data_IF_262415765621
#
_entry.id   IF_262415765621
#
_cell.length_a   1.000
_cell.length_b   1.000
_cell.length_c   1.000
_cell.angle_alpha   90.00
_cell.angle_beta   90.00
_cell.angle_gamma   90.00
#
_symmetry.space_group_name_H-M   'P 1'
#
loop_
_entity.id
_entity.type
_entity.pdbx_description
1 polymer ?
#
# COMPACT_ATOMS: atom_id res chain seq x y z
N UNK A 1 13.85 50.08 10.76
CA UNK A 1 14.14 49.84 9.59
C UNK A 1 12.98 48.28 9.66
N UNK A 2 12.31 48.62 8.69
CA UNK A 2 11.30 47.13 8.71
C UNK A 2 12.10 45.74 7.56
N UNK A 3 13.13 45.23 8.20
CA UNK A 3 13.09 43.72 7.96
C UNK A 3 11.97 42.55 8.10
N UNK A 4 10.48 42.93 7.20
CA UNK A 4 9.97 41.69 7.35
C UNK A 4 10.55 40.90 7.19
N UNK A 5 11.35 39.31 7.24
CA UNK A 5 11.54 38.28 6.49
C UNK A 5 10.56 37.82 5.37
N UNK A 6 10.89 37.74 4.43
CA UNK A 6 10.00 36.98 3.22
C UNK A 6 9.77 35.48 3.67
N UNK A 7 8.42 34.68 3.53
CA UNK A 7 8.13 33.50 3.21
C UNK A 7 8.49 32.08 4.25
N UNK A 8 7.32 32.59 5.12
CA UNK A 8 6.90 31.33 5.85
C UNK A 8 5.88 31.23 4.72
N UNK A 9 6.28 30.05 3.86
CA UNK A 9 5.44 28.87 3.49
C UNK A 9 5.27 27.94 4.06
N UNK A 10 4.66 27.42 5.23
CA UNK A 10 4.18 26.02 5.43
C UNK A 10 3.99 25.56 4.27
N UNK A 11 4.83 24.89 3.16
CA UNK A 11 4.26 23.69 2.15
C UNK A 11 3.15 23.06 3.39
N UNK A 12 2.20 23.41 3.25
CA UNK A 12 1.46 22.28 3.56
C UNK A 12 1.47 21.15 2.74
N UNK A 13 2.31 20.67 3.34
CA UNK A 13 2.88 19.14 2.98
C UNK A 13 1.36 18.17 3.22
N UNK A 14 0.53 18.04 1.92
CA UNK A 14 -0.51 17.26 1.80
C UNK A 14 -0.84 16.60 2.99
N UNK A 15 -2.01 17.45 3.78
CA UNK A 15 -3.20 16.00 3.60
C UNK A 15 -3.70 15.51 2.65
N UNK A 16 -2.47 14.53 2.07
CA UNK A 16 -3.22 13.80 0.53
C UNK A 16 -3.98 12.38 1.71
N UNK A 17 -5.17 12.04 1.21
CA UNK A 17 -6.05 11.34 1.76
C UNK A 17 -4.98 10.42 1.30
N UNK A 18 -4.96 9.21 1.81
CA UNK A 18 -4.78 7.89 1.74
C UNK A 18 -4.51 7.24 -0.01
N UNK A 19 -6.26 7.98 -0.50
CA UNK A 19 -6.21 7.74 -1.57
C UNK A 19 -5.54 8.39 -3.02
N UNK A 20 -5.55 9.45 -2.39
CA UNK A 20 -4.56 10.39 -3.65
C UNK A 20 -3.16 9.87 -4.27
N UNK A 21 -2.63 8.77 -3.27
CA UNK A 21 -1.66 8.44 -2.99
C UNK A 21 -1.90 6.93 -4.66
N UNK A 22 -1.70 7.42 -6.10
CA UNK A 22 -1.23 6.94 -7.05
C UNK A 22 -0.40 5.69 -6.94
N UNK A 23 0.46 5.78 -6.39
CA UNK A 23 1.08 4.33 -5.86
C UNK A 23 0.02 2.87 -5.54
N UNK A 24 -1.09 3.41 -5.24
CA UNK A 24 -2.40 2.22 -5.16
C UNK A 24 -2.80 1.75 -6.89
N UNK A 25 -2.11 2.39 -7.27
CA UNK A 25 -2.90 1.71 -9.06
C UNK A 25 -1.65 0.35 -9.56
N UNK A 26 -0.50 1.15 -9.21
CA UNK A 26 0.86 0.40 -9.19
C UNK A 26 0.85 -1.14 -9.65
N UNK A 27 1.64 -1.76 -10.24
CA UNK A 27 1.00 -3.08 -10.35
C UNK A 27 2.23 -3.50 -8.55
N UNK A 28 1.61 -4.66 -8.50
CA UNK A 28 1.94 -4.96 -6.72
C UNK A 28 3.64 -5.42 -6.91
N UNK A 29 4.25 -4.87 -5.77
CA UNK A 29 5.65 -5.49 -6.16
C UNK A 29 6.24 -7.16 -5.91
N UNK A 30 7.34 -7.16 -6.23
CA UNK A 30 8.00 -8.65 -6.37
C UNK A 30 7.47 -8.96 -5.03
N UNK A 31 8.13 -8.51 -3.81
CA UNK A 31 7.56 -8.70 -2.39
C UNK A 31 6.33 -8.70 -2.02
N UNK A 32 5.70 -8.35 -2.39
CA UNK A 32 4.02 -8.37 -1.92
C UNK A 32 3.40 -9.81 -2.70
N UNK A 33 4.12 -9.99 -4.23
CA UNK A 33 3.66 -10.78 -5.13
C UNK A 33 4.25 -12.58 -4.91
N UNK A 34 5.48 -12.18 -4.22
CA UNK A 34 5.71 -13.58 -3.12
C UNK A 34 5.11 -14.45 -2.02
N UNK A 35 4.92 -13.09 -1.70
CA UNK A 35 4.12 -12.90 0.26
C UNK A 35 2.38 -13.92 -0.44
N UNK A 36 1.86 -13.14 -1.27
CA UNK A 36 0.79 -13.16 -1.78
C UNK A 36 0.50 -14.61 -2.24
N UNK A 37 1.31 -14.98 -2.89
CA UNK A 37 1.39 -16.22 -3.34
C UNK A 37 1.56 -17.21 -2.47
N UNK A 38 2.18 -17.09 -1.63
CA UNK A 38 2.70 -18.06 -0.97
C UNK A 38 1.18 -18.58 0.34
N UNK A 39 0.57 -17.26 0.56
CA UNK A 39 -0.45 -17.39 1.19
C UNK A 39 -1.56 -17.97 0.58
N UNK A 40 -1.61 -17.81 -0.43
CA UNK A 40 -2.56 -18.07 -1.61
C UNK A 40 -2.76 -19.63 -1.27
N UNK A 41 -1.31 -20.20 -1.61
CA UNK A 41 -1.26 -21.72 -1.96
C UNK A 41 -1.19 -22.11 -0.48
N UNK A 42 -1.12 -21.90 0.62
CA UNK A 42 -1.36 -22.19 1.64
C UNK A 42 -3.01 -21.91 1.93
N UNK A 43 -3.56 -21.11 2.04
CA UNK A 43 -5.01 -21.13 2.04
C UNK A 43 -6.16 -21.64 1.23
N UNK A 44 -5.47 -22.14 0.00
CA UNK A 44 -5.93 -23.19 -1.33
C UNK A 44 -6.88 -22.18 -1.79
N UNK A 45 -6.28 -20.71 -2.20
CA UNK A 45 -6.71 -19.34 -2.63
C UNK A 45 -5.88 -19.41 -4.24
N UNK A 46 -6.63 -19.00 -5.22
CA UNK A 46 -6.47 -18.88 -6.30
C UNK A 46 -5.36 -17.32 -6.24
N UNK A 47 -4.23 -17.71 -6.82
CA UNK A 47 -3.38 -16.21 -6.82
C UNK A 47 -3.07 -15.37 -8.05
N UNK A 48 -3.38 -13.90 -7.46
CA UNK A 48 -3.94 -13.25 -9.13
C UNK A 48 -2.53 -11.94 -9.09
N UNK A 49 -1.69 -12.75 -10.35
CA UNK A 49 -0.39 -11.41 -10.38
C UNK A 49 -0.44 -10.38 -10.54
N UNK A 50 -2.33 -9.90 -11.19
CA UNK A 50 -2.52 -8.89 -12.09
C UNK A 50 -2.91 -7.82 -11.26
N UNK A 51 -3.16 -8.00 -9.55
CA UNK A 51 -3.73 -7.42 -8.75
C UNK A 51 -2.37 -5.82 -8.21
N UNK A 52 -2.99 -4.53 -8.36
CA UNK A 52 -2.39 -3.76 -7.78
C UNK A 52 -1.59 -3.98 -6.74
N UNK A 53 -0.64 -3.13 -6.44
CA UNK A 53 -0.19 -3.06 -4.73
C UNK A 53 -0.92 -2.60 -3.82
N UNK A 54 -2.18 -2.07 -4.12
CA UNK A 54 -3.33 -2.06 -2.92
C UNK A 54 -3.91 -2.77 -2.58
N UNK A 55 -4.34 -3.61 -3.91
CA UNK A 55 -5.59 -4.50 -4.05
C UNK A 55 -4.36 -5.96 -3.44
N UNK A 56 -2.80 -6.26 -3.62
CA UNK A 56 -2.47 -7.41 -3.56
C UNK A 56 -2.24 -7.05 -1.93
N UNK A 57 -2.04 -5.82 -1.17
CA UNK A 57 -2.04 -5.65 0.26
C UNK A 57 -3.26 -5.71 0.80
N UNK A 58 -4.31 -5.81 0.29
CA UNK A 58 -5.37 -6.18 1.25
C UNK A 58 -5.70 -7.92 0.95
N UNK A 59 -5.45 -8.32 0.13
CA UNK A 59 -5.46 -9.77 -0.08
C UNK A 59 -4.57 -10.29 0.76
N UNK A 60 -3.08 -9.61 0.90
CA UNK A 60 -2.04 -10.36 1.37
C UNK A 60 -2.99 -10.36 3.54
N UNK A 61 -3.57 -9.38 3.56
CA UNK A 61 -3.98 -9.23 4.83
C UNK A 61 -5.20 -10.12 4.95
N UNK A 62 -6.17 -10.10 4.30
CA UNK A 62 -7.06 -11.43 4.31
C UNK A 62 -6.98 -12.56 4.47
N UNK A 63 -5.63 -12.69 3.73
CA UNK A 63 -5.34 -14.45 3.12
C UNK A 63 -4.43 -14.46 4.76
N UNK A 64 -3.44 -13.64 5.32
CA UNK A 64 -3.23 -13.78 6.90
C UNK A 64 -4.19 -13.89 7.87
N UNK A 65 -5.13 -13.49 8.19
CA UNK A 65 -6.18 -13.58 8.78
C UNK A 65 -6.65 -15.35 8.34
N UNK A 66 -7.08 -15.62 7.47
CA UNK A 66 -7.61 -16.84 6.98
C UNK A 66 -6.26 -18.32 6.97
N UNK A 67 -5.29 -17.91 7.36
CA UNK A 67 -4.13 -19.02 7.25
C UNK A 67 -3.95 -18.82 8.55
N UNK A 68 -4.08 -18.02 9.92
CA UNK A 68 -3.69 -18.13 10.51
C UNK A 68 -2.44 -17.18 11.21
N UNK A 69 -1.95 -16.47 10.20
CA UNK A 69 -0.81 -15.67 10.23
C UNK A 69 -0.55 -14.54 10.83
N UNK A 70 -1.93 -13.66 11.12
CA UNK A 70 -1.81 -12.51 11.59
C UNK A 70 -1.92 -12.12 13.40
N UNK A 71 -0.33 -12.50 13.89
CA UNK A 71 -0.59 -12.59 15.37
C UNK A 71 0.86 -11.82 15.85
#
# INVERSE_FOLDING_TARGET
MAEANPKSEPFSNAEKDPDDWTTGDEPMTGAQASYLKTLSEEAGETFDEGLSKADASKRIDALQEKTGRGK
#
